data_IF_490026035087
#
_entry.id   IF_490026035087
#
_cell.length_a   1.000
_cell.length_b   1.000
_cell.length_c   1.000
_cell.angle_alpha   90.00
_cell.angle_beta   90.00
_cell.angle_gamma   90.00
#
_symmetry.space_group_name_H-M   'P 1'
#
loop_
_entity.id
_entity.type
_entity.pdbx_description
1 polymer ?
#
# COMPACT_ATOMS: atom_id res chain seq x y z
N UNK A 1 4.07 -8.10 -18.40
CA UNK A 1 3.50 -6.71 -17.11
C UNK A 1 2.84 -7.76 -16.08
N UNK A 2 2.84 -9.27 -16.02
CA UNK A 2 2.36 -10.20 -14.82
C UNK A 2 3.53 -10.37 -13.77
N UNK A 3 4.68 -10.44 -14.06
CA UNK A 3 5.10 -10.62 -13.45
C UNK A 3 5.41 -9.47 -11.69
N UNK A 4 6.02 -8.81 -12.35
CA UNK A 4 6.49 -7.46 -10.71
C UNK A 4 5.43 -7.62 -10.22
N UNK A 5 4.11 -7.48 -10.38
CA UNK A 5 3.05 -7.01 -9.29
C UNK A 5 3.05 -8.17 -8.56
N UNK A 6 3.00 -9.44 -9.15
CA UNK A 6 2.92 -10.83 -8.29
C UNK A 6 4.35 -11.00 -7.31
N UNK A 7 5.22 -10.39 -7.88
CA UNK A 7 6.34 -10.56 -7.01
C UNK A 7 6.38 -9.76 -5.48
N UNK A 8 6.31 -8.59 -5.73
CA UNK A 8 6.37 -7.52 -4.56
C UNK A 8 5.03 -7.73 -3.71
N UNK A 9 4.13 -8.26 -4.21
CA UNK A 9 2.60 -8.91 -2.94
C UNK A 9 3.35 -10.18 -2.33
N UNK A 10 3.78 -10.97 -3.38
CA UNK A 10 4.71 -12.01 -2.88
C UNK A 10 5.73 -11.71 -1.13
N UNK A 11 6.66 -10.89 -1.75
CA UNK A 11 7.58 -10.31 -0.85
C UNK A 11 7.06 -9.66 0.02
N UNK A 12 5.97 -8.76 -0.08
CA UNK A 12 5.59 -7.60 1.67
C UNK A 12 4.42 -9.11 2.34
N UNK A 13 3.80 -10.00 1.69
CA UNK A 13 3.18 -10.46 2.47
C UNK A 13 3.86 -11.63 3.05
N UNK A 14 5.49 -12.20 2.62
CA UNK A 14 6.46 -12.68 3.58
C UNK A 14 6.90 -11.81 4.63
N UNK A 15 7.18 -10.66 4.51
CA UNK A 15 7.66 -9.86 5.39
C UNK A 15 6.52 -9.77 6.20
N UNK A 16 5.49 -9.29 6.04
CA UNK A 16 4.47 -9.75 7.27
C UNK A 16 4.17 -10.56 7.88
N UNK A 17 4.52 -12.23 7.39
CA UNK A 17 4.83 -12.83 8.57
C UNK A 17 6.07 -12.74 9.17
N UNK A 18 6.95 -12.32 8.42
CA UNK A 18 8.18 -12.37 9.38
C UNK A 18 8.22 -11.49 10.87
N UNK A 19 7.20 -9.88 10.10
CA UNK A 19 7.65 -9.19 11.73
C UNK A 19 5.98 -9.47 12.42
N UNK A 20 5.14 -10.03 11.93
CA UNK A 20 4.12 -10.43 12.79
C UNK A 20 3.58 -11.99 12.92
N UNK A 21 4.88 -12.42 13.86
CA UNK A 21 4.57 -14.58 13.79
C UNK A 21 3.36 -14.53 14.54
N UNK A 22 2.98 -14.19 15.42
CA UNK A 22 1.65 -14.17 16.34
C UNK A 22 0.04 -14.48 15.31
N UNK A 23 0.74 -14.02 14.08
CA UNK A 23 -0.82 -14.15 13.39
C UNK A 23 -1.02 -14.90 12.39
N UNK A 24 -1.86 -16.15 12.63
CA UNK A 24 -2.16 -17.01 11.32
C UNK A 24 -2.49 -16.91 9.83
N UNK A 25 -3.57 -15.75 9.78
CA UNK A 25 -3.79 -15.68 8.52
C UNK A 25 -3.26 -13.92 8.11
N UNK A 26 -2.11 -14.18 7.20
CA UNK A 26 -1.38 -13.23 7.10
C UNK A 26 -1.42 -12.81 5.57
N UNK A 27 -2.44 -11.93 4.42
CA UNK A 27 -2.47 -11.87 3.44
C UNK A 27 -1.88 -10.30 2.71
N UNK A 28 -1.76 -10.36 1.63
CA UNK A 28 -1.15 -8.71 0.74
C UNK A 28 -2.41 -7.95 1.29
N UNK A 29 -3.45 -7.82 1.51
CA UNK A 29 -3.84 -6.62 1.89
C UNK A 29 -4.54 -6.34 3.43
N UNK A 30 -3.50 -7.70 4.26
CA UNK A 30 -3.58 -7.69 5.94
C UNK A 30 -3.44 -6.56 6.37
N UNK A 31 -3.82 -5.40 7.40
CA UNK A 31 -3.29 -4.30 7.57
C UNK A 31 -1.96 -4.54 8.77
N UNK A 32 -0.61 -5.07 8.35
CA UNK A 32 0.13 -5.45 9.15
C UNK A 32 1.35 -4.98 8.64
N UNK A 33 2.11 -4.51 9.84
CA UNK A 33 3.39 -4.28 9.58
C UNK A 33 4.32 -4.65 8.78
N UNK A 34 5.00 -3.92 8.03
CA UNK A 34 6.07 -4.56 6.38
C UNK A 34 7.51 -3.65 6.90
N UNK A 35 8.56 -4.09 6.39
CA UNK A 35 9.50 -3.09 5.81
C UNK A 35 9.88 -3.17 5.14
N UNK A 36 10.02 -1.67 4.57
CA UNK A 36 9.65 -1.61 2.96
C UNK A 36 11.37 -1.24 2.49
N UNK A 37 12.17 -1.32 3.65
CA UNK A 37 13.81 -1.58 3.36
C UNK A 37 14.01 -2.60 2.92
N UNK A 38 13.80 -4.00 3.76
CA UNK A 38 13.87 -4.93 3.38
C UNK A 38 13.09 -5.67 1.84
N UNK A 39 12.01 -5.03 1.97
CA UNK A 39 11.20 -5.51 0.71
C UNK A 39 12.21 -5.17 -0.86
N UNK A 40 13.28 -3.78 -0.56
CA UNK A 40 13.87 -3.03 -2.08
C UNK A 40 15.53 -3.97 -1.26
N UNK A 41 15.77 -4.41 -0.15
CA UNK A 41 16.84 -5.44 -0.39
C UNK A 41 16.65 -7.08 -1.08
N UNK A 42 14.84 -7.55 -0.85
CA UNK A 42 14.58 -8.86 -1.48
C UNK A 42 14.83 -8.58 -3.05
N UNK A 43 14.32 -7.31 -3.73
CA UNK A 43 14.32 -7.02 -5.17
C UNK A 43 15.25 -7.07 -5.58
N UNK A 44 16.66 -6.49 -5.05
CA UNK A 44 18.12 -6.15 -5.14
C UNK A 44 18.47 -7.72 -5.44
N UNK A 45 18.66 -8.34 -4.18
CA UNK A 45 18.73 -10.32 -4.40
C UNK A 45 18.08 -10.87 -5.38
N UNK A 46 16.51 -10.82 -5.51
CA UNK A 46 16.31 -11.40 -6.72
C UNK A 46 16.62 -10.89 -7.73
N UNK A 47 17.32 -9.97 -8.54
CA UNK A 47 17.47 -9.44 -9.61
C UNK A 47 18.84 -9.75 -10.05
N UNK A 48 19.66 -9.52 -9.05
CA UNK A 48 21.35 -10.14 -8.94
C UNK A 48 21.22 -11.45 -8.82
N UNK A 49 20.41 -12.05 -8.33
CA UNK A 49 20.32 -13.80 -8.04
C UNK A 49 21.43 -14.43 -9.20
N UNK A 50 22.46 -15.38 -8.73
CA UNK A 50 22.81 -16.38 -9.60
C UNK A 50 22.49 -17.55 -9.04
N UNK A 51 22.62 -18.83 -9.83
CA UNK A 51 22.41 -20.21 -9.18
C UNK A 51 23.54 -20.85 -10.36
N UNK A 52 24.32 -22.06 -9.30
CA UNK A 52 24.22 -23.26 -10.22
C UNK A 52 24.65 -24.12 -10.71
N UNK A 53 24.89 -23.72 -12.41
CA UNK A 53 24.55 -24.71 -13.64
C UNK A 53 24.09 -26.43 -13.60
N UNK A 54 24.98 -26.65 -12.49
CA UNK A 54 25.06 -28.09 -12.21
C UNK A 54 23.73 -28.39 -11.27
N UNK A 55 23.59 -27.84 -10.19
CA UNK A 55 22.57 -27.74 -9.28
C UNK A 55 21.61 -26.61 -9.00
N UNK A 56 20.83 -26.35 -9.48
CA UNK A 56 19.43 -24.97 -9.56
C UNK A 56 19.28 -24.60 -8.25
N UNK A 57 19.31 -25.28 -7.43
CA UNK A 57 18.65 -25.03 -5.86
C UNK A 57 20.26 -24.64 -4.95
N UNK A 58 20.90 -24.28 -5.49
CA UNK A 58 22.13 -23.62 -4.91
C UNK A 58 22.45 -22.22 -5.27
N UNK A 59 22.35 -21.04 -4.61
CA UNK A 59 22.73 -20.08 -4.63
C UNK A 59 24.17 -19.77 -4.34
N UNK A 60 24.52 -18.59 -5.62
CA UNK A 60 25.83 -18.52 -5.50
C UNK A 60 26.58 -16.74 -5.23
N UNK A 61 25.90 -16.61 -3.75
CA UNK A 61 26.60 -15.72 -3.16
C UNK A 61 27.74 -15.75 -2.33
N UNK A 62 28.02 -14.65 -2.69
CA UNK A 62 29.87 -13.98 -2.18
C UNK A 62 29.45 -13.90 -0.85
N UNK A 63 30.01 -14.51 -0.03
CA UNK A 63 29.40 -14.36 1.49
C UNK A 63 30.45 -14.60 2.29
N UNK A 64 31.84 -15.42 1.65
CA UNK A 64 32.68 -16.03 2.07
C UNK A 64 32.26 -17.51 3.20
N UNK A 65 31.20 -17.66 2.88
CA UNK A 65 30.79 -19.08 3.73
C UNK A 65 31.41 -20.01 2.91
N UNK A 66 31.63 -19.67 1.16
CA UNK A 66 32.62 -20.79 0.46
C UNK A 66 33.28 -20.08 -0.16
N UNK A 67 34.48 -21.22 -1.08
CA UNK A 67 35.08 -20.42 -1.88
C UNK A 67 34.67 -21.16 -3.18
N UNK A 68 34.98 -20.01 -3.94
CA UNK A 68 34.54 -20.22 -5.74
C UNK A 68 35.95 -20.37 -6.75
N UNK A 69 36.88 -21.36 -6.36
CA UNK A 69 38.34 -20.40 -7.31
C UNK A 69 37.78 -20.19 -8.84
N UNK A 70 38.03 -19.10 -9.48
CA UNK A 70 37.77 -19.31 -10.47
C UNK A 70 36.37 -19.31 -11.16
N UNK A 71 35.64 -19.02 -10.30
CA UNK A 71 34.29 -19.63 -10.69
C UNK A 71 33.92 -20.33 -11.53
N UNK A 72 34.44 -22.08 -11.23
CA UNK A 72 34.25 -23.21 -11.26
C UNK A 72 33.24 -23.61 -10.58
N UNK A 73 32.42 -24.56 -10.49
CA UNK A 73 31.40 -25.15 -9.50
C UNK A 73 31.23 -26.70 -9.57
N UNK A 74 31.36 -27.21 -8.69
CA UNK A 74 30.81 -28.66 -8.36
C UNK A 74 29.62 -28.75 -7.84
N UNK A 75 28.70 -29.65 -7.83
CA UNK A 75 27.19 -29.89 -7.71
C UNK A 75 26.78 -29.54 -5.97
N UNK A 76 27.80 -29.36 -4.85
CA UNK A 76 27.67 -28.92 -3.90
C UNK A 76 28.07 -27.26 -3.64
N UNK A 77 28.80 -27.08 -4.40
CA UNK A 77 29.01 -25.75 -4.80
C UNK A 77 27.90 -24.50 -4.59
N UNK A 78 28.04 -23.37 -3.55
CA UNK A 78 26.89 -22.40 -3.42
C UNK A 78 25.51 -22.91 -2.34
N UNK A 79 25.13 -21.94 -1.67
CA UNK A 79 24.41 -21.96 -0.81
C UNK A 79 22.89 -22.76 -0.73
N UNK A 80 22.56 -23.98 -0.59
CA UNK A 80 21.39 -24.62 -0.27
C UNK A 80 20.53 -24.07 0.46
N UNK A 81 18.92 -23.21 -0.02
CA UNK A 81 18.41 -22.90 0.88
C UNK A 81 17.29 -23.36 0.24
N UNK A 82 16.10 -23.45 1.19
CA UNK A 82 14.43 -23.39 0.69
C UNK A 82 14.01 -21.86 0.25
N UNK A 83 12.80 -22.27 -0.46
CA UNK A 83 11.95 -20.86 -1.01
C UNK A 83 11.93 -19.68 0.44
N UNK A 84 11.95 -20.25 1.22
CA UNK A 84 11.39 -19.54 2.41
C UNK A 84 12.35 -18.91 3.52
N UNK A 85 13.63 -19.56 3.49
CA UNK A 85 14.46 -19.45 3.77
C UNK A 85 15.52 -18.63 3.06
N UNK A 86 15.79 -18.87 1.51
CA UNK A 86 16.13 -17.85 0.86
C UNK A 86 15.55 -16.54 0.99
N UNK A 87 14.26 -16.36 0.82
CA UNK A 87 13.45 -15.13 1.39
C UNK A 87 14.06 -14.58 2.39
N UNK A 88 14.16 -14.82 3.31
CA UNK A 88 14.56 -14.40 4.86
C UNK A 88 15.65 -13.84 4.84
N UNK A 89 16.44 -14.22 4.12
CA UNK A 89 18.16 -14.45 4.01
C UNK A 89 17.69 -13.22 2.92
N UNK A 90 17.02 -13.12 2.12
CA UNK A 90 17.36 -12.06 0.86
C UNK A 90 16.43 -10.31 1.54
N UNK A 91 16.01 -10.60 2.74
CA UNK A 91 15.56 -9.47 3.58
C UNK A 91 16.20 -9.21 3.75
N UNK A 92 17.58 -9.31 4.44
CA UNK A 92 18.32 -8.69 5.52
C UNK A 92 19.26 -7.67 5.19
N UNK A 93 20.09 -7.99 3.72
CA UNK A 93 20.77 -6.76 3.31
C UNK A 93 20.86 -7.40 1.99
N UNK A 94 21.84 -6.08 0.91
CA UNK A 94 21.58 -6.54 -0.25
C UNK A 94 23.09 -7.07 -0.37
N UNK A 95 23.12 -8.20 -0.57
CA UNK A 95 24.07 -9.87 -1.32
C UNK A 95 24.77 -9.30 -2.65
N UNK A 96 26.55 -9.35 -2.79
CA UNK A 96 27.14 -10.12 -4.05
C UNK A 96 27.11 -11.10 -4.55
N UNK A 97 26.50 -11.61 -5.75
CA UNK A 97 26.18 -12.59 -6.02
C UNK A 97 27.97 -12.80 -6.96
N UNK A 98 28.71 -14.39 -7.04
CA UNK A 98 29.20 -14.47 -8.06
C UNK A 98 28.62 -14.11 -9.60
N UNK A 99 29.34 -13.88 -10.75
CA UNK A 99 29.51 -13.36 -11.88
C UNK A 99 29.04 -14.73 -12.76
N UNK A 100 28.10 -14.45 -13.97
CA UNK A 100 27.65 -15.95 -15.01
C UNK A 100 29.35 -16.45 -15.37
N UNK A 101 29.12 -18.00 -15.05
CA UNK A 101 30.13 -18.34 -15.80
C UNK A 101 29.73 -19.52 -16.80
N UNK A 102 30.07 -19.67 -18.13
CA UNK A 102 29.30 -20.36 -18.80
C UNK A 102 29.49 -22.32 -18.26
N UNK A 103 28.86 -22.75 -18.11
CA UNK A 103 28.75 -23.93 -17.83
C UNK A 103 28.76 -24.40 -15.86
N UNK A 104 28.85 -23.32 -15.08
CA UNK A 104 29.01 -23.34 -13.72
C UNK A 104 28.23 -22.22 -13.03
N UNK A 105 27.67 -20.88 -13.94
CA UNK A 105 26.94 -20.10 -12.47
C UNK A 105 25.93 -19.69 -13.93
N UNK A 106 24.71 -19.49 -13.55
CA UNK A 106 23.33 -19.18 -14.13
C UNK A 106 22.97 -18.14 -13.81
N UNK A 107 22.28 -17.31 -14.27
CA UNK A 107 21.32 -16.41 -13.80
C UNK A 107 20.36 -16.96 -13.21
N UNK A 108 19.46 -16.13 -12.10
CA UNK A 108 18.22 -16.78 -11.23
C UNK A 108 17.24 -16.53 -12.07
N UNK A 109 15.79 -16.96 -11.81
CA UNK A 109 14.45 -16.64 -12.06
C UNK A 109 14.55 -15.08 -12.60
N UNK A 110 14.90 -14.55 -11.82
CA UNK A 110 14.52 -13.10 -12.14
C UNK A 110 15.36 -11.89 -12.11
N UNK A 111 16.76 -12.63 -12.94
CA UNK A 111 18.15 -12.00 -13.05
C UNK A 111 18.26 -11.63 -14.81
N UNK A 112 17.50 -12.02 -15.46
CA UNK A 112 17.20 -11.43 -16.76
C UNK A 112 16.45 -9.81 -17.21
N UNK A 113 16.73 -9.32 -15.86
CA UNK A 113 16.20 -7.95 -16.53
C UNK A 113 14.74 -7.21 -16.09
N UNK A 114 14.02 -8.59 -16.18
CA UNK A 114 13.03 -8.04 -16.16
C UNK A 114 12.54 -7.43 -14.51
N UNK A 115 13.08 -7.81 -13.45
CA UNK A 115 12.92 -6.17 -12.59
C UNK A 115 13.82 -5.05 -12.52
N UNK A 116 15.00 -5.10 -13.42
CA UNK A 116 15.69 -4.09 -13.02
C UNK A 116 15.20 -2.64 -13.70
N UNK A 117 14.05 -2.52 -14.58
CA UNK A 117 13.27 -1.17 -14.52
C UNK A 117 12.14 -1.13 -13.41
N UNK A 118 12.14 -2.00 -12.65
CA UNK A 118 10.87 -2.02 -11.20
C UNK A 118 11.54 -1.58 -10.25
N UNK A 119 13.02 -2.05 -10.23
CA UNK A 119 13.96 -2.06 -8.90
C UNK A 119 13.92 -0.56 -8.70
N UNK A 120 14.71 0.13 -10.36
CA UNK A 120 14.92 1.46 -10.01
C UNK A 120 13.98 2.49 -9.86
N UNK A 121 12.77 2.29 -10.64
CA UNK A 121 11.96 3.28 -10.30
C UNK A 121 11.11 2.88 -9.03
N UNK A 122 11.32 1.62 -8.33
CA UNK A 122 10.92 1.43 -6.90
C UNK A 122 11.91 2.41 -5.74
N UNK A 123 13.40 2.27 -6.06
CA UNK A 123 14.18 2.65 -5.01
C UNK A 123 14.04 4.31 -5.35
N UNK A 124 13.66 4.95 -7.20
CA UNK A 124 13.44 5.97 -7.19
C UNK A 124 12.24 6.95 -6.32
N UNK A 125 11.18 6.32 -5.82
CA UNK A 125 10.07 6.40 -5.26
C UNK A 125 10.28 6.40 -3.24
N UNK A 126 11.48 5.36 -3.24
CA UNK A 126 11.35 5.06 -1.72
C UNK A 126 12.16 6.38 -0.97
N UNK A 127 13.81 6.44 -2.02
CA UNK A 127 14.47 7.88 -1.41
C UNK A 127 14.17 9.34 -1.96
N UNK A 128 12.40 9.43 -2.29
CA UNK A 128 12.06 10.86 -2.62
C UNK A 128 11.48 11.57 -1.03
N UNK A 129 12.23 12.79 -1.26
CA UNK A 129 11.83 13.51 -0.18
C UNK A 129 10.40 13.92 0.07
N UNK A 130 10.26 14.23 -1.26
CA UNK A 130 8.13 14.16 -1.14
C UNK A 130 7.53 13.57 -0.39
N UNK A 131 8.05 12.18 -0.24
CA UNK A 131 7.33 11.06 -0.39
C UNK A 131 8.04 10.37 1.36
N UNK A 132 8.66 11.22 2.03
CA UNK A 132 9.58 10.81 3.39
C UNK A 132 8.50 10.70 3.91
N UNK A 133 6.82 11.35 3.98
CA UNK A 133 6.00 11.05 4.49
C UNK A 133 5.04 9.24 4.69
N UNK A 134 5.68 9.03 3.82
CA UNK A 134 4.79 7.58 3.46
C UNK A 134 6.58 6.82 4.34
N UNK A 135 7.47 6.96 3.49
CA UNK A 135 8.55 6.40 3.53
C UNK A 135 9.89 6.53 4.89
N UNK A 136 9.64 7.43 5.15
CA UNK A 136 10.71 8.51 6.34
C UNK A 136 10.36 7.35 7.57
N UNK A 137 11.47 7.74 8.74
CA UNK A 137 11.30 7.20 9.96
C UNK A 137 10.46 7.24 10.46
N UNK A 138 9.32 8.37 10.69
CA UNK A 138 8.16 8.36 11.32
C UNK A 138 7.27 7.59 10.63
N UNK A 139 7.07 6.93 9.90
CA UNK A 139 6.23 5.85 9.69
C UNK A 139 6.20 4.33 10.15
N UNK A 140 7.39 4.22 10.58
CA UNK A 140 8.15 2.85 11.10
C UNK A 140 7.34 2.71 12.77
N UNK A 141 6.87 3.52 13.07
CA UNK A 141 6.76 3.69 14.78
C UNK A 141 5.23 4.10 14.92
N UNK A 142 4.21 4.67 13.60
CA UNK A 142 3.31 4.45 13.73
C UNK A 142 1.72 3.45 13.68
N UNK A 143 1.65 3.04 14.62
CA UNK A 143 0.68 2.13 15.04
C UNK A 143 -1.01 2.37 13.92
N UNK A 144 -1.23 1.13 13.13
CA UNK A 144 -2.51 1.55 12.50
C UNK A 144 -3.92 2.02 13.75
N UNK A 145 -3.60 1.31 15.05
CA UNK A 145 -4.29 2.09 16.08
C UNK A 145 -4.56 3.55 16.42
N UNK A 146 -3.07 3.92 16.43
CA UNK A 146 -2.89 5.54 16.50
C UNK A 146 -3.83 6.41 15.55
N UNK A 147 -2.96 5.49 14.06
CA UNK A 147 -3.83 6.36 13.18
C UNK A 147 -4.64 6.62 13.25
N UNK A 148 -5.86 5.40 13.44
CA UNK A 148 -7.57 5.60 13.68
C UNK A 148 -7.73 6.58 14.31
N UNK A 149 -7.57 6.18 16.04
CA UNK A 149 -7.36 7.27 16.55
C UNK A 149 -7.03 8.54 16.54
N UNK A 150 -6.01 9.06 15.69
CA UNK A 150 -5.71 10.58 15.01
C UNK A 150 -7.15 11.00 14.24
N UNK A 151 -7.29 10.23 12.93
CA UNK A 151 -8.08 10.53 11.69
C UNK A 151 -9.62 10.56 13.07
N UNK A 152 -9.95 9.92 13.84
CA UNK A 152 -11.40 9.91 14.54
C UNK A 152 -11.13 11.09 15.33
N UNK A 153 -10.13 11.59 15.52
CA UNK A 153 -10.53 13.09 16.83
C UNK A 153 -10.43 11.76 18.41
N UNK A 154 -9.63 11.31 17.83
CA UNK A 154 -10.08 10.66 19.70
C UNK A 154 -8.53 10.48 20.01
N UNK A 155 -7.91 11.30 20.26
CA UNK A 155 -5.80 11.21 20.86
C UNK A 155 -6.47 11.26 22.14
N UNK A 156 -4.87 10.43 22.86
CA UNK A 156 -4.96 9.91 24.29
C UNK A 156 -5.47 11.09 25.14
N UNK A 157 -5.19 12.23 25.02
CA UNK A 157 -5.09 13.60 25.54
C UNK A 157 -6.35 14.72 25.38
N UNK A 158 -6.45 14.23 24.04
CA UNK A 158 -7.75 15.49 23.26
C UNK A 158 -8.82 14.59 22.59
N UNK A 159 -10.04 15.17 22.82
CA UNK A 159 -11.24 14.25 21.59
C UNK A 159 -11.63 15.95 21.05
N UNK A 160 -11.58 15.21 20.20
CA UNK A 160 -12.35 16.82 18.76
C UNK A 160 -13.14 15.97 18.25
N UNK A 161 -14.52 16.63 17.80
CA UNK A 161 -15.40 16.51 17.09
C UNK A 161 -15.15 17.01 15.45
N UNK A 162 -14.14 17.59 15.31
CA UNK A 162 -13.82 18.26 14.16
C UNK A 162 -11.97 17.74 13.96
N UNK A 163 -12.14 17.06 12.85
CA UNK A 163 -10.43 16.60 12.26
C UNK A 163 -9.50 17.34 10.83
N UNK A 164 -9.17 17.96 10.95
CA UNK A 164 -8.72 18.54 9.95
C UNK A 164 -7.54 17.93 9.35
N UNK A 165 -7.50 17.22 7.94
CA UNK A 165 -6.57 16.64 7.83
C UNK A 165 -5.54 17.43 6.35
N UNK A 166 -4.63 17.90 6.79
CA UNK A 166 -3.87 19.02 5.40
C UNK A 166 -3.34 17.87 4.57
N UNK A 167 -3.67 18.12 3.56
CA UNK A 167 -2.83 17.52 2.10
C UNK A 167 -2.14 18.31 1.25
N UNK A 168 -2.10 19.91 1.69
CA UNK A 168 -1.10 20.78 1.08
C UNK A 168 0.15 20.10 0.51
N UNK A 169 0.86 19.59 1.86
CA UNK A 169 2.38 18.80 1.42
C UNK A 169 2.52 17.59 0.52
N UNK A 170 1.14 16.85 0.39
CA UNK A 170 1.52 15.78 -0.43
C UNK A 170 1.05 15.99 -1.84
N UNK A 171 2.22 15.43 -2.12
CA UNK A 171 2.19 15.25 -3.95
C UNK A 171 0.81 15.07 -5.11
N UNK A 172 0.74 15.69 -5.58
CA UNK A 172 -0.63 15.57 -6.61
C UNK A 172 -0.20 13.66 -7.39
N UNK A 173 0.94 12.91 -7.61
CA UNK A 173 0.63 12.04 -7.72
C UNK A 173 0.07 10.99 -6.82
N UNK A 174 -0.03 11.17 -5.14
CA UNK A 174 0.09 10.30 -4.58
C UNK A 174 -1.33 10.89 -3.94
N UNK A 175 -1.92 12.28 -4.07
CA UNK A 175 -2.79 12.49 -3.27
C UNK A 175 -3.91 11.49 -3.20
N UNK A 176 -4.64 11.36 -4.69
CA UNK A 176 -5.48 10.37 -4.89
C UNK A 176 -5.32 9.01 -4.24
N UNK A 177 -4.31 8.66 -4.11
CA UNK A 177 -4.00 7.30 -3.10
C UNK A 177 -4.13 7.82 -1.64
N UNK A 178 -3.82 8.74 -0.65
CA UNK A 178 -3.87 8.77 0.31
C UNK A 178 -5.29 9.22 0.56
N UNK A 179 -5.90 9.55 -0.33
CA UNK A 179 -7.69 10.10 -0.20
C UNK A 179 -8.00 9.07 -0.21
N UNK A 180 -7.83 8.15 -0.81
CA UNK A 180 -8.61 6.44 -0.90
C UNK A 180 -8.06 5.67 -0.13
N UNK A 181 -6.76 5.99 0.86
CA UNK A 181 -6.33 5.47 1.80
C UNK A 181 -7.71 5.49 3.03
N UNK A 182 -7.44 6.86 3.05
CA UNK A 182 -8.15 7.24 4.46
C UNK A 182 -9.74 7.16 4.27
N UNK A 183 -10.16 7.60 3.07
CA UNK A 183 -11.81 7.11 2.79
C UNK A 183 -11.70 5.73 3.24
N UNK A 184 -11.19 4.81 2.88
CA UNK A 184 -11.60 3.03 2.91
C UNK A 184 -11.35 2.85 4.26
N UNK A 185 -10.37 3.27 5.51
CA UNK A 185 -9.96 3.02 6.50
C UNK A 185 -11.23 3.72 7.18
N UNK A 186 -11.47 5.00 6.85
CA UNK A 186 -12.82 5.42 7.87
C UNK A 186 -14.17 4.76 7.81
N UNK A 187 -14.46 4.06 6.28
CA UNK A 187 -15.15 3.08 5.28
C UNK A 187 -15.46 2.04 6.46
N UNK A 188 -14.50 1.07 6.48
CA UNK A 188 -14.27 -0.13 7.05
C UNK A 188 -14.31 0.08 8.56
N UNK A 189 -13.88 0.91 9.33
CA UNK A 189 -14.36 1.48 10.98
C UNK A 189 -15.89 1.14 11.39
N UNK A 190 -16.11 1.98 10.49
CA UNK A 190 -18.00 2.28 10.47
C UNK A 190 -18.35 0.87 10.29
N UNK A 191 -18.08 0.15 9.36
CA UNK A 191 -18.22 -1.18 8.65
C UNK A 191 -18.52 -2.21 9.93
N UNK A 192 -17.10 -2.39 10.23
CA UNK A 192 -16.57 -3.45 11.61
C UNK A 192 -17.46 -2.73 13.12
N UNK A 193 -17.49 -1.27 13.41
CA UNK A 193 -17.92 -0.97 13.99
C UNK A 193 -19.42 -1.22 14.55
N UNK A 194 -19.94 -1.09 13.54
CA UNK A 194 -21.80 -1.55 13.33
C UNK A 194 -21.51 -3.07 13.59
N UNK A 195 -21.13 -3.92 12.69
CA UNK A 195 -20.78 -5.20 12.87
C UNK A 195 -20.49 -5.88 14.24
N UNK A 196 -19.67 -5.59 15.16
CA UNK A 196 -18.77 -5.53 16.42
C UNK A 196 -20.68 -5.30 17.45
N UNK A 197 -21.11 -4.15 17.37
CA UNK A 197 -22.57 -3.33 18.00
C UNK A 197 -23.49 -4.45 18.06
N UNK A 198 -23.63 -4.93 16.70
CA UNK A 198 -24.84 -5.50 16.11
C UNK A 198 -24.38 -7.24 16.92
N UNK A 199 -23.41 -8.04 17.07
CA UNK A 199 -23.16 -8.91 17.63
C UNK A 199 -23.01 -8.63 19.37
N UNK A 200 -23.01 -7.70 19.72
CA UNK A 200 -22.72 -7.27 21.43
C UNK A 200 -24.38 -7.08 21.61
N UNK A 201 -25.51 -6.61 20.92
CA UNK A 201 -26.89 -6.55 20.76
C UNK A 201 -27.16 -6.44 19.81
N UNK A 202 -28.55 -7.99 19.82
CA UNK A 202 -28.92 -8.45 18.82
C UNK A 202 -29.99 -7.83 17.85
N UNK A 203 -30.75 -7.15 19.67
CA UNK A 203 -31.81 -6.03 18.99
C UNK A 203 -31.33 -4.76 18.48
N UNK A 204 -29.66 -3.98 18.30
CA UNK A 204 -29.62 -2.84 17.73
C UNK A 204 -30.15 -2.76 16.63
N UNK A 205 -30.94 -1.09 16.69
CA UNK A 205 -31.42 -0.52 15.62
C UNK A 205 -30.85 0.67 15.34
N UNK A 206 -29.65 1.11 16.13
CA UNK A 206 -29.43 2.14 15.25
C UNK A 206 -28.04 2.36 14.72
N UNK A 207 -27.75 2.82 13.57
CA UNK A 207 -27.08 1.65 12.53
C UNK A 207 -25.66 1.97 12.56
N UNK A 208 -25.27 3.48 13.22
CA UNK A 208 -23.87 3.95 13.99
C UNK A 208 -24.39 4.86 15.19
N UNK A 209 -23.82 4.70 16.46
CA UNK A 209 -23.83 6.36 17.16
C UNK A 209 -22.75 6.55 17.42
N UNK A 210 -21.90 6.52 16.19
CA UNK A 210 -20.62 7.18 16.28
C UNK A 210 -20.65 7.71 14.38
N UNK A 211 -21.85 8.45 14.29
CA UNK A 211 -21.99 8.96 12.71
C UNK A 211 -20.64 9.72 12.16
N UNK A 212 -19.96 9.66 11.37
CA UNK A 212 -18.83 10.56 10.63
C UNK A 212 -18.80 11.20 9.23
N UNK A 213 -18.87 12.05 9.14
CA UNK A 213 -19.30 13.17 8.22
C UNK A 213 -17.54 13.30 7.37
N UNK A 214 -17.46 12.71 6.21
CA UNK A 214 -15.91 13.13 5.41
C UNK A 214 -16.32 13.84 4.39
N UNK A 215 -15.53 15.55 4.90
CA UNK A 215 -15.76 16.23 4.02
C UNK A 215 -14.29 16.49 3.17
N UNK A 216 -14.98 16.48 1.85
CA UNK A 216 -13.89 16.66 0.93
C UNK A 216 -13.93 18.53 -0.10
N UNK A 217 -12.76 18.80 0.86
CA UNK A 217 -12.35 20.00 0.17
C UNK A 217 -12.30 19.83 -1.83
N UNK A 218 -12.29 21.05 -2.23
CA UNK A 218 -11.76 20.52 -3.49
C UNK A 218 -12.04 19.61 -4.30
N UNK A 219 -13.35 19.28 -4.41
CA UNK A 219 -13.62 17.66 -4.82
C UNK A 219 -13.02 17.10 -6.19
N UNK A 220 -13.80 18.37 -6.68
CA UNK A 220 -13.36 17.76 -8.59
C UNK A 220 -11.93 17.39 -8.82
N UNK A 221 -10.73 17.24 -7.32
CA UNK A 221 -9.94 17.26 -7.49
C UNK A 221 -9.26 15.22 -6.98
N UNK A 222 -10.48 15.05 -6.55
CA UNK A 222 -10.21 13.63 -6.05
C UNK A 222 -11.43 12.37 -7.41
N UNK A 223 -11.91 13.38 -6.95
CA UNK A 223 -13.60 12.57 -8.17
C UNK A 223 -13.56 13.75 -9.28
N UNK A 224 -13.12 13.48 -10.06
CA UNK A 224 -13.56 14.12 -11.37
C UNK A 224 -14.02 13.44 -12.33
N UNK A 225 -14.99 14.16 -13.27
CA UNK A 225 -15.59 13.75 -14.82
C UNK A 225 -14.53 13.02 -15.77
N UNK A 226 -13.91 11.96 -14.93
CA UNK A 226 -12.75 11.38 -15.90
C UNK A 226 -12.31 10.26 -15.27
N UNK A 227 -12.03 9.39 -16.58
CA UNK A 227 -11.24 7.62 -16.39
C UNK A 227 -9.85 7.92 -16.33
N UNK A 228 -9.27 8.45 -16.18
CA UNK A 228 -7.71 8.58 -15.72
C UNK A 228 -7.42 7.45 -14.55
N UNK A 229 -6.61 6.73 -14.65
CA UNK A 229 -5.79 5.69 -13.86
C UNK A 229 -5.53 6.57 -12.75
N UNK A 230 -4.73 7.50 -12.82
CA UNK A 230 -4.79 8.59 -11.62
C UNK A 230 -5.50 8.60 -10.41
N UNK A 231 -6.99 8.38 -10.70
CA UNK A 231 -8.24 9.16 -10.06
C UNK A 231 -8.94 7.87 -10.10
N UNK A 232 -9.01 7.02 -10.13
CA UNK A 232 -9.54 5.71 -9.79
C UNK A 232 -9.69 4.97 -8.48
N UNK A 233 -8.33 5.26 -8.12
CA UNK A 233 -8.35 5.05 -6.52
C UNK A 233 -9.53 5.70 -6.07
N UNK A 234 -9.38 6.90 -5.50
CA UNK A 234 -10.27 7.79 -5.00
C UNK A 234 -11.87 8.10 -5.39
N UNK A 235 -11.93 7.81 -6.37
CA UNK A 235 -13.04 7.50 -7.25
C UNK A 235 -14.03 6.44 -6.33
N UNK A 236 -13.18 5.42 -6.73
CA UNK A 236 -14.12 3.80 -6.12
C UNK A 236 -14.18 4.22 -4.68
N UNK A 237 -13.08 4.76 -3.98
CA UNK A 237 -13.67 4.54 -2.57
C UNK A 237 -14.30 5.55 -1.76
N UNK A 238 -14.53 6.83 -2.64
CA UNK A 238 -15.40 7.57 -2.64
C UNK A 238 -17.08 7.88 -3.23
N UNK A 239 -16.96 6.96 -4.11
CA UNK A 239 -18.14 6.27 -4.74
C UNK A 239 -19.08 5.42 -3.61
N UNK A 240 -17.90 4.24 -3.22
CA UNK A 240 -18.13 3.33 -2.46
C UNK A 240 -19.19 4.10 -0.94
N UNK A 241 -18.68 4.85 -0.35
CA UNK A 241 -19.06 5.94 0.81
C UNK A 241 -20.67 6.42 0.79
N UNK A 242 -20.64 7.06 -0.53
CA UNK A 242 -21.76 7.70 -1.44
C UNK A 242 -22.71 6.54 -1.22
N UNK A 243 -22.74 5.62 -2.09
CA UNK A 243 -23.43 4.29 -2.18
C UNK A 243 -24.03 3.63 -0.92
N UNK A 244 -22.94 3.26 -0.08
CA UNK A 244 -23.51 2.41 1.03
C UNK A 244 -22.96 2.57 2.09
N UNK A 245 -22.38 3.96 2.32
CA UNK A 245 -21.70 4.20 3.94
C UNK A 245 -23.12 4.97 4.33
N UNK A 246 -24.26 5.40 4.27
CA UNK A 246 -25.51 5.29 4.94
C UNK A 246 -25.39 4.85 5.82
N UNK A 247 -25.12 3.42 5.36
CA UNK A 247 -25.71 2.08 6.11
C UNK A 247 -24.71 1.88 7.69
N UNK A 248 -23.69 2.15 7.25
CA UNK A 248 -22.15 2.25 8.35
C UNK A 248 -22.49 3.60 9.41
N UNK A 249 -22.72 4.35 8.90
CA UNK A 249 -22.94 5.66 9.65
C UNK A 249 -21.71 6.70 9.30
N UNK A 250 -21.32 6.35 7.98
CA UNK A 250 -20.40 7.05 7.54
C UNK A 250 -20.67 7.78 6.23
N UNK A 251 -20.91 8.98 6.00
CA UNK A 251 -21.23 9.85 4.99
C UNK A 251 -20.61 11.03 4.04
N UNK A 252 -20.49 11.40 3.22
CA UNK A 252 -19.81 12.27 2.96
C UNK A 252 -20.61 13.62 2.49
N UNK A 253 -19.73 15.06 2.34
CA UNK A 253 -19.67 16.18 2.11
C UNK A 253 -18.51 16.60 0.83
N UNK A 254 -19.22 16.82 -0.32
CA UNK A 254 -18.30 17.18 -1.38
C UNK A 254 -18.39 18.62 -1.45
N UNK A 255 -17.14 19.49 -1.49
CA UNK A 255 -16.82 21.02 -1.48
C UNK A 255 -16.33 21.27 -2.64
N UNK A 256 -16.91 21.76 -3.99
CA UNK A 256 -16.09 22.41 -4.85
C UNK A 256 -17.41 23.33 -5.89
N UNK A 257 -15.95 24.36 -6.57
CA UNK A 257 -16.02 25.36 -7.15
C UNK A 257 -16.73 25.21 -8.75
N UNK A 258 -16.20 23.79 -8.73
CA UNK A 258 -16.53 23.42 -10.21
C UNK A 258 -17.47 21.95 -10.58
N UNK A 259 -18.57 22.09 -9.72
CA UNK A 259 -19.82 21.17 -9.99
C UNK A 259 -19.72 20.22 -11.05
N UNK A 260 -19.46 20.47 -12.40
CA UNK A 260 -19.40 20.17 -13.47
C UNK A 260 -18.53 19.26 -14.00
N UNK A 261 -17.37 19.44 -13.29
CA UNK A 261 -15.99 18.68 -13.02
C UNK A 261 -16.14 17.24 -12.31
N UNK A 262 -17.32 16.99 -11.54
CA UNK A 262 -17.12 16.23 -10.74
C UNK A 262 -18.15 14.75 -11.33
N UNK A 263 -17.23 13.81 -10.90
CA UNK A 263 -18.37 12.17 -11.01
C UNK A 263 -19.53 12.45 -11.37
N UNK A 264 -20.20 11.92 -12.07
CA UNK A 264 -21.59 12.44 -12.11
C UNK A 264 -22.47 10.95 -10.84
N UNK A 265 -21.54 9.99 -11.39
CA UNK A 265 -22.59 8.43 -10.33
C UNK A 265 -22.05 8.74 -9.13
N UNK A 266 -21.26 10.03 -8.05
CA UNK A 266 -21.00 10.23 -7.07
C UNK A 266 -22.08 11.27 -6.87
N UNK A 267 -22.52 12.53 -7.79
CA UNK A 267 -23.21 13.87 -7.56
C UNK A 267 -24.71 13.25 -8.00
N UNK A 268 -24.92 12.13 -8.14
CA UNK A 268 -26.16 11.64 -8.80
C UNK A 268 -26.89 10.80 -6.88
N UNK A 269 -25.59 10.41 -6.29
CA UNK A 269 -25.75 10.03 -4.87
C UNK A 269 -25.97 10.91 -3.61
N UNK A 270 -25.67 12.17 -3.96
CA UNK A 270 -26.13 13.71 -3.23
C UNK A 270 -27.41 13.70 -2.99
N UNK A 271 -27.55 13.78 -1.64
CA UNK A 271 -29.66 13.88 -1.68
C UNK A 271 -29.56 15.61 -1.26
N UNK A 272 -28.37 15.90 -0.73
CA UNK A 272 -28.23 17.83 0.10
C UNK A 272 -27.75 18.15 -0.90
N UNK A 273 -28.43 19.52 -1.13
CA UNK A 273 -27.33 20.19 -1.56
C UNK A 273 -27.28 21.88 -1.79
N UNK A 274 -26.11 22.62 -1.32
CA UNK A 274 -26.23 23.45 -0.91
C UNK A 274 -25.34 24.49 -2.02
N UNK A 275 -26.11 25.19 -2.57
CA UNK A 275 -25.49 25.86 -4.07
C UNK A 275 -25.54 27.68 -3.33
N UNK A 276 -23.96 27.36 -3.82
CA UNK A 276 -23.48 29.52 -4.13
C UNK A 276 -24.30 30.06 -4.86
N UNK A 277 -23.97 31.19 -5.54
CA UNK A 277 -23.34 31.66 -6.81
C UNK A 277 -22.46 30.69 -7.75
N UNK A 278 -23.28 30.38 -8.63
CA UNK A 278 -22.12 29.92 -9.56
C UNK A 278 -22.23 30.95 -11.26
N UNK A 279 -21.41 31.11 -11.54
CA UNK A 279 -21.51 32.36 -12.72
C UNK A 279 -21.19 31.36 -14.15
N UNK A 280 -20.14 30.32 -13.70
CA UNK A 280 -20.26 29.45 -15.09
C UNK A 280 -21.26 28.60 -15.90
N UNK A 281 -22.15 28.78 -17.00
CA UNK A 281 -23.39 28.36 -17.07
C UNK A 281 -23.19 26.69 -17.18
N UNK A 282 -22.21 26.08 -17.70
CA UNK A 282 -22.07 24.72 -17.15
C UNK A 282 -21.78 24.26 -15.43
N UNK A 283 -21.50 25.47 -14.89
CA UNK A 283 -21.81 25.04 -13.41
C UNK A 283 -22.97 24.96 -12.82
N UNK A 284 -23.74 25.82 -13.09
CA UNK A 284 -25.15 25.91 -13.43
C UNK A 284 -26.07 25.21 -12.93
#
# INVERSE_FOLDING_TARGET
NYNQSTVFRKLVTANKRKHNPTVSKVFYDTPLIFDIIEIQNALYNMKNETKNSKNSDRIMINDGSYECTDCITKVDTGILLTEDEKIEKYFQEEYKFYPVKGQNITRGDYAEGTLDKFFIRFQEKINQDRLSFLFGNDSNIISFEDTLKKLLGYNNDKKSNVTIIDLSGVPFEVLSITVSLISRIIFEYGYFYKRMRCAKNTNEKINNDIPILLVFEEAHKYVPNSELSKFRASKNSIERIAKEGRKYGVTLLLASQRPSEISETIFSQCNNFIAMRLTNPNDQ
#
